data_IF_694246833796
#
_entry.id   IF_694246833796
#
_cell.length_a   1.000
_cell.length_b   1.000
_cell.length_c   1.000
_cell.angle_alpha   90.00
_cell.angle_beta   90.00
_cell.angle_gamma   90.00
#
_symmetry.space_group_name_H-M   'P 1'
#
loop_
_entity.id
_entity.type
_entity.pdbx_description
1 polymer ?
#
# COMPACT_ATOMS: atom_id res chain seq x y z
N UNK A 1 49.68 -11.88 3.13
CA UNK A 1 47.86 -12.28 3.62
C UNK A 1 47.81 -11.19 3.52
N UNK A 2 47.15 -10.73 2.07
CA UNK A 2 46.23 -9.30 2.08
C UNK A 2 45.00 -9.78 2.49
N UNK A 3 44.34 -9.41 3.83
CA UNK A 3 43.22 -8.71 3.85
C UNK A 3 42.64 -7.56 3.53
N UNK A 4 42.09 -7.95 2.28
CA UNK A 4 40.93 -7.07 1.72
C UNK A 4 40.06 -6.55 3.05
N UNK A 5 39.97 -5.24 3.12
CA UNK A 5 39.64 -4.72 3.89
C UNK A 5 37.68 -4.68 4.14
N UNK A 6 37.06 -5.32 4.77
CA UNK A 6 35.96 -5.76 4.75
C UNK A 6 34.62 -4.87 4.58
N UNK A 7 35.20 -3.56 4.11
CA UNK A 7 34.96 -2.07 4.02
C UNK A 7 34.93 -2.18 2.64
N UNK A 8 35.62 -2.38 2.22
CA UNK A 8 35.76 -2.30 0.44
C UNK A 8 34.54 -3.16 -0.22
N UNK A 9 34.44 -4.74 0.41
CA UNK A 9 33.65 -5.29 0.12
C UNK A 9 31.34 -5.19 0.68
N UNK A 10 31.53 -4.31 1.19
CA UNK A 10 30.60 -3.31 1.72
C UNK A 10 30.47 -2.23 1.06
N UNK A 11 31.58 -1.68 0.81
CA UNK A 11 31.12 -0.93 -0.40
C UNK A 11 30.48 -1.26 -1.82
N UNK A 12 31.42 -2.35 -2.36
CA UNK A 12 30.59 -3.14 -3.62
C UNK A 12 29.71 -3.27 -3.58
N UNK A 13 29.13 -3.98 -2.23
CA UNK A 13 27.62 -4.59 -2.06
C UNK A 13 26.16 -3.36 -2.35
N UNK A 14 26.71 -2.00 -1.59
CA UNK A 14 26.18 -0.96 -1.29
C UNK A 14 26.40 -0.58 -2.90
N UNK A 15 26.99 -0.40 -3.68
CA UNK A 15 26.99 0.31 -4.71
C UNK A 15 26.61 -0.32 -5.95
N UNK A 16 26.43 -1.78 -5.71
CA UNK A 16 25.68 -3.34 -6.50
C UNK A 16 24.51 -2.87 -6.72
N UNK A 17 23.96 -2.54 -5.04
CA UNK A 17 22.55 -2.29 -5.10
C UNK A 17 21.47 -1.15 -4.81
N UNK A 18 23.07 -0.27 -5.34
CA UNK A 18 22.56 1.46 -5.70
C UNK A 18 22.22 1.18 -7.32
N UNK A 19 23.28 1.04 -8.04
CA UNK A 19 23.14 0.66 -9.37
C UNK A 19 21.93 -0.49 -9.90
N UNK A 20 21.37 -1.48 -9.12
CA UNK A 20 20.48 -2.46 -9.70
C UNK A 20 18.97 -1.59 -9.42
N UNK A 21 18.91 -1.11 -7.94
CA UNK A 21 17.92 0.19 -7.75
C UNK A 21 17.55 1.36 -7.91
N UNK A 22 18.45 2.06 -8.78
CA UNK A 22 18.78 3.30 -9.48
C UNK A 22 18.29 2.95 -10.85
N UNK A 23 17.87 2.42 -11.15
CA UNK A 23 17.72 1.89 -12.79
C UNK A 23 16.56 0.93 -12.52
N UNK A 24 15.58 1.81 -13.28
CA UNK A 24 13.98 0.69 -13.16
C UNK A 24 14.01 -0.53 -14.39
N UNK A 25 15.10 -0.59 -15.19
CA UNK A 25 14.76 -1.67 -16.04
C UNK A 25 15.87 -2.96 -14.77
N UNK A 26 16.59 -2.90 -14.33
CA UNK A 26 17.56 -3.26 -13.32
C UNK A 26 16.80 -3.68 -12.66
N UNK A 27 16.50 -3.12 -11.63
CA UNK A 27 15.32 -3.77 -10.57
C UNK A 27 14.04 -4.86 -10.71
N UNK A 28 13.71 -4.35 -11.96
CA UNK A 28 12.65 -5.50 -12.55
C UNK A 28 13.08 -6.47 -12.68
N UNK A 29 14.27 -6.56 -13.49
CA UNK A 29 15.05 -8.44 -13.64
C UNK A 29 15.21 -8.69 -12.37
N UNK A 30 16.20 -7.47 -11.48
CA UNK A 30 16.22 -8.38 -10.11
C UNK A 30 15.19 -8.65 -9.29
N UNK A 31 13.70 -8.11 -9.37
CA UNK A 31 13.11 -8.46 -8.71
C UNK A 31 12.44 -9.74 -9.33
N UNK A 32 12.46 -10.14 -10.96
CA UNK A 32 12.10 -11.49 -11.64
C UNK A 32 12.74 -12.43 -10.99
N UNK A 33 14.64 -11.98 -10.83
CA UNK A 33 15.81 -13.36 -10.34
C UNK A 33 14.90 -13.53 -9.58
N UNK A 34 15.02 -12.69 -8.33
CA UNK A 34 14.05 -13.16 -6.76
C UNK A 34 13.26 -13.82 -6.57
N UNK A 35 11.95 -13.78 -7.86
CA UNK A 35 10.97 -14.38 -7.89
C UNK A 35 10.95 -15.77 -8.34
N UNK A 36 12.16 -16.04 -9.65
CA UNK A 36 12.89 -17.11 -10.23
C UNK A 36 13.67 -17.99 -8.82
N UNK A 37 14.34 -17.16 -8.15
CA UNK A 37 14.97 -18.30 -7.29
C UNK A 37 14.06 -18.81 -5.26
N UNK A 38 12.97 -18.48 -5.54
CA UNK A 38 12.00 -18.91 -4.63
C UNK A 38 12.32 -18.31 -3.37
N UNK A 39 13.32 -17.66 -3.33
CA UNK A 39 13.88 -16.82 -1.64
C UNK A 39 12.87 -15.82 -1.10
N UNK A 40 12.30 -15.50 -2.01
CA UNK A 40 10.86 -14.90 -1.76
C UNK A 40 10.05 -15.43 -0.31
N UNK A 41 10.59 -15.77 0.94
CA UNK A 41 9.97 -16.30 1.89
C UNK A 41 8.13 -16.48 2.17
N UNK A 42 7.96 -15.75 1.32
CA UNK A 42 6.48 -15.38 1.23
C UNK A 42 5.59 -16.75 0.46
N UNK A 43 5.47 -17.67 0.77
CA UNK A 43 4.96 -19.32 0.54
C UNK A 43 3.99 -18.58 -0.19
N UNK A 44 4.28 -18.98 -1.51
CA UNK A 44 3.17 -18.86 -2.68
C UNK A 44 2.28 -19.85 -2.75
N UNK A 45 2.44 -20.63 -1.50
CA UNK A 45 0.94 -22.11 -1.52
C UNK A 45 -0.54 -21.05 -1.68
N UNK A 46 -1.14 -21.40 -2.62
CA UNK A 46 -2.66 -20.92 -2.49
C UNK A 46 -2.77 -20.73 -1.41
N UNK A 47 -3.72 -19.47 -0.94
CA UNK A 47 -4.32 -18.99 -0.06
C UNK A 47 -5.54 -20.39 -0.25
N UNK A 48 -5.52 -21.33 0.85
CA UNK A 48 -6.63 -22.62 0.48
C UNK A 48 -7.75 -22.17 1.69
N UNK A 49 -7.59 -21.75 2.73
CA UNK A 49 -8.37 -21.36 4.23
C UNK A 49 -8.72 -20.19 4.26
N UNK A 50 -9.83 -19.98 4.86
CA UNK A 50 -10.34 -18.50 5.62
C UNK A 50 -8.85 -18.16 6.73
N UNK A 51 -8.68 -19.31 7.87
CA UNK A 51 -7.38 -18.92 8.72
C UNK A 51 -5.95 -18.69 8.05
N UNK A 52 -5.65 -19.32 6.93
CA UNK A 52 -4.65 -18.80 6.03
C UNK A 52 -4.75 -16.98 5.55
N UNK A 53 -6.13 -16.50 4.62
CA UNK A 53 -6.52 -15.51 4.17
C UNK A 53 -6.15 -14.65 5.67
N UNK A 54 -6.88 -14.59 6.84
CA UNK A 54 -6.39 -14.03 8.06
C UNK A 54 -4.80 -13.87 8.78
N UNK A 55 -4.73 -14.86 8.83
CA UNK A 55 -3.32 -14.86 9.10
C UNK A 55 -2.46 -13.99 7.86
N UNK A 56 -2.59 -14.30 6.40
CA UNK A 56 -2.29 -13.44 5.28
C UNK A 56 -2.05 -11.66 5.48
N UNK A 57 -3.70 -11.44 5.97
CA UNK A 57 -4.10 -9.73 6.33
C UNK A 57 -3.52 -9.55 7.50
N UNK A 58 -3.27 -10.11 8.55
CA UNK A 58 -2.48 -9.89 9.75
C UNK A 58 -0.87 -9.58 9.68
N UNK A 59 -0.67 -10.44 9.01
CA UNK A 59 1.12 -10.31 8.27
C UNK A 59 1.10 -9.09 7.40
N UNK A 60 0.60 -8.81 6.99
CA UNK A 60 0.11 -7.11 5.67
C UNK A 60 0.10 -5.71 6.79
N UNK A 61 -1.06 -6.25 7.89
CA UNK A 61 -1.07 -5.04 8.20
C UNK A 61 0.14 -5.06 9.45
N UNK A 62 1.08 -6.12 9.98
CA UNK A 62 1.93 -5.70 10.76
C UNK A 62 3.03 -4.90 10.39
N UNK A 63 3.51 -5.72 8.86
CA UNK A 63 4.46 -5.14 7.98
C UNK A 63 4.40 -3.89 7.89
N UNK A 64 2.60 -3.48 7.61
CA UNK A 64 2.73 -2.14 7.38
C UNK A 64 2.86 -0.69 8.79
N UNK A 65 2.53 -1.68 9.85
CA UNK A 65 2.92 -0.70 11.17
C UNK A 65 4.45 -0.31 11.32
N UNK A 66 4.95 -1.77 10.28
CA UNK A 66 6.59 -1.18 11.30
C UNK A 66 7.33 -0.72 10.09
N UNK A 67 6.60 -0.30 8.87
CA UNK A 67 7.11 0.58 8.25
C UNK A 67 6.69 1.92 7.56
N UNK A 68 7.75 2.74 8.10
CA UNK A 68 7.28 3.84 7.95
C UNK A 68 6.63 4.19 6.56
N UNK A 69 5.63 5.38 6.54
CA UNK A 69 4.59 5.47 5.03
C UNK A 69 5.33 5.88 4.15
N UNK A 70 6.62 6.34 4.64
CA UNK A 70 7.22 7.20 3.10
C UNK A 70 8.25 5.87 2.23
N UNK A 71 8.06 4.58 2.95
CA UNK A 71 8.74 3.39 1.94
C UNK A 71 8.15 2.22 2.00
N UNK A 72 6.54 3.06 2.03
CA UNK A 72 5.41 1.38 1.74
C UNK A 72 5.58 1.59 0.08
N UNK A 73 6.09 -0.03 0.32
CA UNK A 73 5.86 -0.19 -1.36
C UNK A 73 4.27 -0.81 -2.11
N UNK A 74 4.00 0.20 -2.39
CA UNK A 74 2.15 0.38 -2.81
C UNK A 74 2.17 -0.94 -3.88
N UNK A 75 3.00 -0.88 -4.71
CA UNK A 75 2.89 -1.71 -6.13
C UNK A 75 2.73 -2.78 -5.20
N UNK A 76 3.71 -3.35 -4.36
CA UNK A 76 3.38 -4.19 -3.79
C UNK A 76 2.26 -5.16 -3.08
N UNK A 77 1.70 -4.19 -2.38
CA UNK A 77 0.51 -4.51 -1.46
C UNK A 77 -0.92 -4.12 -3.03
N UNK A 78 -0.59 -3.58 -3.88
CA UNK A 78 -1.71 -3.60 -5.25
C UNK A 78 -1.25 -5.15 -4.98
N UNK A 79 -0.22 -5.25 -6.07
CA UNK A 79 -0.18 -6.67 -6.28
C UNK A 79 -0.62 -8.09 -5.33
N UNK A 80 -0.43 -7.54 -4.02
CA UNK A 80 -1.55 -8.64 -3.30
C UNK A 80 -2.40 -8.67 -2.80
N UNK A 81 -3.11 -7.58 -3.11
CA UNK A 81 -4.69 -7.39 -3.32
C UNK A 81 -5.62 -7.47 -4.94
N UNK A 82 -4.95 -7.94 -6.09
CA UNK A 82 -4.70 -8.12 -7.01
C UNK A 82 -4.78 -10.01 -7.38
N UNK A 83 -4.22 -10.32 -6.01
CA UNK A 83 -3.64 -11.58 -6.46
C UNK A 83 -5.42 -12.20 -6.47
N UNK A 84 -5.34 -13.80 -8.28
CA UNK A 84 -6.80 -13.91 -8.73
C UNK A 84 -7.69 -14.95 -7.36
N UNK A 85 -6.84 -15.21 -6.79
CA UNK A 85 -7.17 -16.05 -5.37
C UNK A 85 -7.66 -15.47 -4.52
N UNK A 86 -7.55 -13.83 -4.16
CA UNK A 86 -8.11 -13.00 -3.16
C UNK A 86 -9.52 -12.40 -2.79
N UNK A 87 -10.11 -12.28 -4.21
CA UNK A 87 -11.35 -11.78 -4.16
C UNK A 87 -12.64 -13.01 -3.95
N UNK A 88 -12.41 -14.11 -4.46
CA UNK A 88 -13.12 -15.32 -4.96
C UNK A 88 -13.15 -15.75 -3.30
N UNK A 89 -11.83 -15.89 -2.37
CA UNK A 89 -11.58 -16.33 -1.00
C UNK A 89 -12.54 -15.61 0.04
N UNK A 90 -12.23 -13.86 -0.09
CA UNK A 90 -12.89 -13.46 0.76
C UNK A 90 -14.58 -13.61 0.13
N UNK A 91 -14.94 -13.96 -0.86
CA UNK A 91 -16.59 -14.19 -1.30
C UNK A 91 -16.87 -15.37 -0.48
N UNK A 92 -16.38 -16.46 -0.19
CA UNK A 92 -16.34 -17.36 0.55
C UNK A 92 -16.29 -17.55 1.94
N UNK A 93 -15.67 -16.34 2.47
CA UNK A 93 -15.15 -16.16 3.71
C UNK A 93 -16.58 -15.77 4.42
N UNK A 94 -17.37 -14.46 3.66
CA UNK A 94 -18.23 -13.57 3.86
C UNK A 94 -19.52 -14.47 3.77
N UNK A 95 -19.60 -15.50 2.51
CA UNK A 95 -20.47 -16.71 2.76
C UNK A 95 -20.68 -17.85 4.14
N UNK A 96 -19.27 -18.53 4.48
CA UNK A 96 -19.74 -19.20 5.39
C UNK A 96 -18.86 -18.74 6.61
N UNK A 97 -18.74 -17.47 6.72
CA UNK A 97 -18.14 -16.85 8.07
C UNK A 97 -18.76 -16.46 9.12
N UNK A 98 -18.76 -16.25 10.14
CA UNK A 98 -19.17 -15.98 11.43
C UNK A 98 -19.42 -14.31 10.98
N UNK A 99 -19.92 -13.21 11.64
CA UNK A 99 -20.42 -12.11 11.57
C UNK A 99 -19.10 -11.38 12.17
N UNK A 100 -18.58 -11.89 13.30
CA UNK A 100 -17.20 -11.58 13.82
C UNK A 100 -16.34 -11.40 13.11
N UNK A 101 -16.04 -12.73 12.00
CA UNK A 101 -15.12 -13.08 11.66
C UNK A 101 -14.85 -12.24 10.25
N UNK A 102 -16.32 -11.84 9.70
CA UNK A 102 -16.76 -11.17 8.73
C UNK A 102 -15.73 -9.46 9.34
N UNK A 103 -16.33 -9.00 10.07
CA UNK A 103 -16.02 -7.85 10.65
C UNK A 103 -14.42 -7.65 10.96
N UNK A 104 -13.69 -8.41 10.93
CA UNK A 104 -12.64 -8.79 11.51
C UNK A 104 -11.58 -8.80 10.29
N UNK A 105 -12.08 -9.37 9.20
CA UNK A 105 -11.76 -9.35 7.81
C UNK A 105 -11.93 -8.11 6.87
N UNK A 106 -13.03 -6.92 7.10
CA UNK A 106 -12.96 -6.06 6.92
C UNK A 106 -12.71 -5.01 7.44
N UNK A 107 -11.86 -5.18 8.61
CA UNK A 107 -11.38 -4.01 9.20
C UNK A 107 -9.68 -4.05 8.78
N UNK A 108 -9.55 -5.11 8.71
CA UNK A 108 -8.19 -5.59 8.34
C UNK A 108 -7.76 -5.12 6.67
N UNK A 109 -8.62 -5.50 5.44
CA UNK A 109 -8.98 -4.72 4.59
C UNK A 109 -8.91 -3.10 4.63
N UNK A 110 -9.77 -2.78 4.97
CA UNK A 110 -9.98 -1.24 5.75
C UNK A 110 -8.46 -0.88 6.28
N UNK A 111 -7.65 -1.26 6.71
CA UNK A 111 -6.64 -0.81 7.18
C UNK A 111 -5.73 -0.49 6.46
N UNK A 112 -5.40 -1.68 5.17
CA UNK A 112 -4.77 -1.77 4.25
C UNK A 112 -4.73 -0.99 2.83
N UNK A 113 -6.17 -0.63 3.23
CA UNK A 113 -6.44 0.36 1.81
C UNK A 113 -6.16 1.71 2.14
N UNK A 114 -6.53 1.85 3.31
CA UNK A 114 -6.21 3.39 3.75
C UNK A 114 -4.70 3.70 3.47
N UNK A 115 -3.64 3.07 3.23
CA UNK A 115 -2.17 3.45 2.81
C UNK A 115 -2.42 3.45 1.12
N UNK A 116 -3.37 3.05 0.31
CA UNK A 116 -3.43 3.16 -0.99
C UNK A 116 -3.57 4.56 -1.68
N UNK A 117 -3.71 5.54 -2.73
CA UNK A 117 -3.82 6.44 -3.10
C UNK A 117 -5.32 6.45 -3.61
N UNK A 118 -6.51 7.55 -3.24
CA UNK A 118 -7.75 7.16 -3.73
C UNK A 118 -7.93 7.13 -4.81
N UNK A 119 -7.31 7.02 -5.72
CA UNK A 119 -7.29 5.94 -7.27
C UNK A 119 -7.37 5.00 -7.33
N UNK A 120 -6.87 4.67 -6.54
CA UNK A 120 -6.60 2.87 -6.37
C UNK A 120 -7.69 2.02 -5.39
N UNK A 121 -7.85 2.96 -3.99
CA UNK A 121 -8.64 2.57 -3.50
C UNK A 121 -10.53 2.79 -4.36
N UNK A 122 -10.40 3.48 -5.00
CA UNK A 122 -12.26 3.46 -6.03
C UNK A 122 -11.74 2.05 -6.66
N UNK A 123 -11.18 1.85 -6.90
CA UNK A 123 -11.14 0.28 -8.32
C UNK A 123 -10.82 -0.69 -7.24
N UNK A 124 -10.73 -0.61 -6.05
CA UNK A 124 -11.02 -1.88 -5.70
C UNK A 124 -12.77 -1.76 -5.04
N UNK A 125 -13.47 -0.18 -5.08
CA UNK A 125 -14.93 -0.35 -4.42
C UNK A 125 -15.46 -1.40 -5.00
N UNK A 126 -16.14 -1.24 -6.26
CA UNK A 126 -17.03 -2.72 -6.85
C UNK A 126 -17.01 -3.84 -6.47
N UNK A 127 -15.79 -4.13 -6.25
CA UNK A 127 -14.73 -5.71 -6.08
C UNK A 127 -15.36 -6.15 -4.84
N UNK A 128 -15.18 -5.06 -3.74
CA UNK A 128 -15.32 -5.18 -2.59
C UNK A 128 -17.03 -4.92 -2.17
N UNK A 129 -17.75 -4.42 -2.49
CA UNK A 129 -19.41 -4.48 -2.66
C UNK A 129 -19.72 -5.44 -3.05
N UNK A 130 -19.55 -5.70 -4.06
CA UNK A 130 -19.68 -7.24 -4.36
C UNK A 130 -19.77 -8.48 -3.69
N UNK A 131 -18.29 -8.26 -2.67
CA UNK A 131 -18.63 -9.36 -1.68
C UNK A 131 -19.40 -9.10 -0.36
N UNK A 132 -19.37 -7.98 -0.19
CA UNK A 132 -20.23 -7.78 0.93
C UNK A 132 -21.88 -7.87 0.91
N UNK A 133 -22.36 -8.08 1.35
CA UNK A 133 -23.71 -8.26 1.27
C UNK A 133 -23.84 -7.32 2.50
N UNK A 134 -23.79 -7.19 3.47
CA UNK A 134 -24.69 -6.51 4.51
C UNK A 134 -24.08 -5.63 4.46
N UNK A 135 -25.27 -4.72 4.53
CA UNK A 135 -25.18 -3.10 4.42
C UNK A 135 -24.21 -2.06 5.33
N UNK A 136 -24.08 -2.71 6.23
CA UNK A 136 -23.27 -1.38 7.12
C UNK A 136 -21.46 -1.88 6.70
N UNK A 137 -21.60 -3.14 6.49
CA UNK A 137 -19.74 -3.32 5.71
C UNK A 137 -19.82 -2.19 4.21
N UNK A 138 -20.93 -2.31 3.57
CA UNK A 138 -20.69 -1.51 2.79
C UNK A 138 -20.90 -0.52 2.63
N UNK A 139 -21.42 0.57 3.96
CA UNK A 139 -21.48 1.81 4.28
C UNK A 139 -20.27 1.99 4.57
N UNK A 140 -19.01 1.36 5.74
CA UNK A 140 -17.84 1.24 6.12
C UNK A 140 -17.13 1.74 4.84
N UNK A 141 -17.15 0.57 3.81
CA UNK A 141 -16.21 0.90 2.43
C UNK A 141 -16.43 1.99 2.06
N UNK A 142 -17.94 2.53 1.53
CA UNK A 142 -18.12 3.99 1.05
C UNK A 142 -17.81 5.17 1.90
N UNK A 143 -17.22 5.18 3.02
CA UNK A 143 -16.74 5.94 4.47
C UNK A 143 -15.41 5.91 3.80
N UNK A 144 -15.00 4.59 3.71
CA UNK A 144 -13.63 4.99 3.58
C UNK A 144 -13.05 5.63 2.00
N UNK A 145 -14.26 5.12 1.29
CA UNK A 145 -13.52 5.95 -0.08
C UNK A 145 -14.07 7.73 -0.37
N UNK A 146 -15.08 8.17 0.70
CA UNK A 146 -15.54 9.20 0.56
C UNK A 146 -14.10 10.16 1.47
N UNK A 147 -13.57 9.85 2.67
CA UNK A 147 -12.49 10.51 3.14
C UNK A 147 -11.18 9.98 2.27
N UNK A 148 -11.00 9.24 1.39
CA UNK A 148 -9.79 9.07 0.21
C UNK A 148 -9.85 10.42 -0.67
N UNK A 149 -11.38 10.49 -0.46
CA UNK A 149 -11.35 11.84 -1.96
C UNK A 149 -11.41 12.56 -1.65
N UNK A 150 -11.77 13.30 -0.11
CA UNK A 150 -11.31 14.27 0.49
C UNK A 150 -9.71 14.65 0.56
N UNK A 151 -9.55 13.78 1.14
CA UNK A 151 -7.77 13.93 1.21
C UNK A 151 -7.21 13.94 -0.26
N UNK A 152 -7.44 13.02 -1.09
CA UNK A 152 -7.20 13.64 -2.24
C UNK A 152 -6.96 15.36 -2.83
N UNK A 153 -8.36 15.42 -2.61
CA UNK A 153 -8.73 16.95 -2.69
C UNK A 153 -8.04 17.91 -2.25
N UNK A 154 -7.71 17.74 -1.04
CA UNK A 154 -7.11 18.53 0.03
C UNK A 154 -5.88 18.75 -0.65
N UNK A 155 -4.97 17.50 -0.76
CA UNK A 155 -3.75 17.15 -1.71
C UNK A 155 -3.04 18.21 -2.81
N UNK A 156 -4.57 18.09 -3.93
CA UNK A 156 -4.56 18.81 -4.80
C UNK A 156 -5.14 20.84 -4.11
N UNK A 157 -5.37 21.07 -3.23
CA UNK A 157 -5.47 22.89 -2.90
C UNK A 157 -4.29 22.97 -2.02
N UNK A 158 -3.34 22.12 -1.86
CA UNK A 158 -2.44 22.66 -0.86
C UNK A 158 -1.66 23.94 -1.44
N UNK A 159 -0.91 23.11 -2.47
CA UNK A 159 -0.07 24.29 -3.50
C UNK A 159 -0.41 25.14 -4.26
N UNK A 160 -1.74 25.42 -4.64
CA UNK A 160 -2.22 26.49 -5.13
C UNK A 160 -2.88 27.86 -3.98
N UNK A 161 -3.39 27.05 -2.99
CA UNK A 161 -3.51 27.56 -1.47
C UNK A 161 -2.29 28.31 -0.56
N UNK A 162 -0.95 27.55 -0.96
CA UNK A 162 0.29 28.01 0.14
C UNK A 162 1.07 29.43 -1.44
N UNK A 163 0.41 29.26 -2.40
CA UNK A 163 0.70 30.08 -3.56
C UNK A 163 0.26 31.45 -3.23
N UNK A 164 -1.20 31.04 -3.17
CA UNK A 164 -2.10 32.58 -2.84
C UNK A 164 -1.73 33.29 -1.67
N UNK A 165 -1.66 32.91 -0.46
CA UNK A 165 -1.54 32.83 0.59
C UNK A 165 0.04 33.84 0.47
N UNK A 166 0.83 33.06 0.26
CA UNK A 166 2.41 33.67 -0.23
C UNK A 166 2.30 34.97 -1.05
N UNK A 167 1.62 35.17 -2.13
CA UNK A 167 1.05 36.02 -2.87
C UNK A 167 0.65 37.09 -1.96
N UNK A 168 -0.36 37.11 -1.41
CA UNK A 168 -0.90 38.33 -0.33
C UNK A 168 -0.13 38.82 0.50
N UNK A 169 0.57 37.98 1.52
CA UNK A 169 1.42 38.60 2.23
C UNK A 169 2.66 39.47 1.29
N UNK A 170 3.20 39.16 0.33
CA UNK A 170 3.83 40.20 -0.49
C UNK A 170 3.50 41.13 -1.04
N UNK A 171 2.36 41.49 -1.12
CA UNK A 171 1.65 42.07 -1.56
C UNK A 171 0.70 43.26 -0.60
N UNK A 172 0.96 42.39 0.94
CA UNK A 172 0.60 43.25 2.37
C UNK A 172 1.72 43.91 2.63
N UNK A 173 2.72 42.84 2.42
CA UNK A 173 4.48 44.07 2.78
C UNK A 173 4.52 45.27 1.69
N UNK A 174 4.28 45.10 0.23
CA UNK A 174 4.70 45.99 -0.48
C UNK A 174 3.71 47.02 0.02
N UNK A 175 2.83 47.33 0.42
CA UNK A 175 1.19 47.96 0.01
C UNK A 175 1.83 49.14 1.29
N UNK A 176 2.18 48.07 2.65
CA UNK A 176 2.34 49.03 3.95
C UNK A 176 3.98 49.63 4.08
N UNK A 177 5.18 48.99 3.24
CA UNK A 177 6.29 49.55 2.52
C UNK A 177 6.30 50.84 1.75
N UNK A 178 4.93 51.18 1.38
CA UNK A 178 5.04 52.28 0.11
C UNK A 178 4.27 53.56 1.16
#
# INVERSE_FOLDING_TARGET
KNSTPVYFEQFNQIKKAYEILGNWESKRLYDQSIQLEGKSNYSRAPIQTVQELMHYFHLLEREMQQTDFRFINYDRIKWKLNHPLFLPFIKEMIQSGSLQEQQKLLKQIIYVLQFLPYHDVKAYQPKLENCFLNKDHIITIRELITEKKREAKWEQLKIPLVAFISALLCLGIFLLAK
#
